data_IF_712574987873
#
_entry.id   IF_712574987873
#
_cell.length_a   1.000
_cell.length_b   1.000
_cell.length_c   1.000
_cell.angle_alpha   90.00
_cell.angle_beta   90.00
_cell.angle_gamma   90.00
#
_symmetry.space_group_name_H-M   'P 1'
#
loop_
_entity.id
_entity.type
_entity.pdbx_description
1 polymer ?
#
# COMPACT_ATOMS: atom_id res chain seq x y z
N UNK A 1 -6.63 6.96 -14.59
CA UNK A 1 -6.07 6.34 -13.44
C UNK A 1 -7.02 6.34 -12.45
N UNK A 2 -8.01 7.18 -11.98
CA UNK A 2 -8.72 6.81 -11.00
C UNK A 2 -9.95 5.76 -11.07
N UNK A 3 -10.24 4.74 -12.18
CA UNK A 3 -10.90 3.79 -12.51
C UNK A 3 -9.83 2.63 -12.22
N UNK A 4 -8.14 2.54 -12.17
CA UNK A 4 -8.20 1.33 -12.33
C UNK A 4 -7.48 1.58 -10.50
N UNK A 5 -7.52 2.05 -9.81
CA UNK A 5 -7.63 2.82 -8.65
C UNK A 5 -8.72 1.76 -7.91
N UNK A 6 -10.03 1.90 -8.29
CA UNK A 6 -11.35 1.67 -8.08
C UNK A 6 -11.43 -0.29 -8.29
N UNK A 7 -10.07 -0.64 -8.97
CA UNK A 7 -10.03 -2.14 -9.26
C UNK A 7 -9.13 -3.07 -7.36
N UNK A 8 -8.00 -2.19 -7.38
CA UNK A 8 -7.58 -2.38 -6.32
C UNK A 8 -8.25 -2.12 -4.99
N UNK A 9 -9.21 -1.16 -4.97
CA UNK A 9 -10.35 -0.85 -3.55
C UNK A 9 -11.13 -2.10 -3.55
N UNK A 10 -11.68 -2.31 -4.42
CA UNK A 10 -12.49 -4.04 -4.56
C UNK A 10 -12.36 -4.59 -4.29
N UNK A 11 -10.87 -5.26 -4.47
CA UNK A 11 -10.09 -6.44 -4.40
C UNK A 11 -9.43 -6.54 -3.08
N UNK A 12 -9.39 -5.78 -1.99
CA UNK A 12 -9.09 -5.59 -0.72
C UNK A 12 -10.25 -5.93 0.16
N UNK A 13 -11.27 -5.77 -0.52
CA UNK A 13 -12.40 -6.25 0.09
C UNK A 13 -13.01 -7.56 0.08
N UNK A 14 -12.60 -8.09 -0.84
CA UNK A 14 -13.68 -9.65 -1.07
C UNK A 14 -12.49 -10.82 -0.25
N UNK A 15 -11.78 -9.96 0.55
CA UNK A 15 -10.68 -11.46 0.93
C UNK A 15 -10.73 -11.15 2.65
N UNK A 16 -11.57 -10.22 2.87
CA UNK A 16 -11.36 -9.80 4.66
C UNK A 16 -12.68 -10.92 4.83
N UNK A 17 -12.27 -12.23 4.88
CA UNK A 17 -12.97 -13.18 5.76
C UNK A 17 -13.03 -12.72 7.61
N UNK A 18 -13.33 -12.03 8.08
CA UNK A 18 -13.17 -11.91 9.16
C UNK A 18 -13.28 -13.31 10.41
N UNK A 19 -12.45 -13.50 11.60
CA UNK A 19 -12.49 -14.73 12.44
C UNK A 19 -13.73 -15.04 13.05
N UNK A 20 -14.67 -15.87 12.70
CA UNK A 20 -15.60 -16.58 13.82
C UNK A 20 -14.97 -16.06 15.05
N UNK A 21 -15.98 -14.80 15.78
CA UNK A 21 -16.29 -14.97 17.19
C UNK A 21 -16.65 -16.47 17.90
N UNK A 22 -15.20 -16.82 18.71
CA UNK A 22 -14.71 -17.88 19.74
C UNK A 22 -15.87 -16.84 21.13
N UNK A 23 -17.04 -16.93 21.35
CA UNK A 23 -17.96 -16.49 22.83
C UNK A 23 -17.13 -17.53 23.46
N UNK A 24 -16.99 -16.87 24.60
CA UNK A 24 -16.91 -17.45 26.02
C UNK A 24 -18.11 -16.52 26.68
N UNK A 25 -18.99 -17.71 26.99
CA UNK A 25 -19.47 -17.19 28.14
C UNK A 25 -19.21 -17.57 29.39
N UNK A 26 -19.48 -16.54 30.44
CA UNK A 26 -18.82 -16.82 31.07
C UNK A 26 -20.25 -16.32 32.46
N UNK A 27 -21.23 -17.49 33.13
CA UNK A 27 -21.74 -17.01 34.43
C UNK A 27 -23.17 -17.90 34.45
N UNK A 28 -23.09 -19.25 35.52
CA UNK A 28 -24.56 -19.63 36.25
C UNK A 28 -24.17 -20.59 36.45
N UNK A 29 -24.22 -20.97 37.75
CA UNK A 29 -24.42 -21.57 38.58
C UNK A 29 -25.56 -22.61 38.66
N UNK A 30 -26.12 -23.66 38.47
CA UNK A 30 -27.44 -24.57 38.87
C UNK A 30 -27.14 -25.80 39.48
N UNK A 31 -27.57 -26.73 40.53
CA UNK A 31 -27.33 -28.19 40.66
C UNK A 31 -28.80 -28.87 40.00
N UNK A 32 -28.49 -30.18 39.56
CA UNK A 32 -29.11 -31.19 39.77
C UNK A 32 -29.39 -31.84 38.61
N UNK A 33 -29.11 -33.66 38.87
CA UNK A 33 -30.47 -34.27 38.21
C UNK A 33 -29.57 -35.43 37.32
N UNK A 34 -30.05 -36.52 37.41
CA UNK A 34 -29.47 -37.81 36.70
C UNK A 34 -30.09 -38.04 35.81
N UNK A 35 -29.63 -38.85 34.65
CA UNK A 35 -30.68 -39.86 33.50
C UNK A 35 -30.50 -40.11 32.47
N UNK A 36 -29.88 -41.31 32.40
CA UNK A 36 -30.38 -42.17 31.35
C UNK A 36 -30.59 -41.40 29.44
N UNK A 37 -29.68 -42.09 29.00
CA UNK A 37 -29.76 -43.16 27.79
C UNK A 37 -30.86 -42.53 26.36
N UNK A 38 -30.81 -41.92 25.27
CA UNK A 38 -31.25 -42.64 24.02
C UNK A 38 -30.32 -42.09 22.55
N UNK A 39 -30.14 -43.53 22.09
CA UNK A 39 -29.65 -42.58 20.49
C UNK A 39 -30.98 -42.22 19.87
N UNK A 40 -30.83 -41.01 18.95
CA UNK A 40 -31.68 -40.99 17.93
C UNK A 40 -30.55 -40.55 16.59
N UNK A 41 -30.84 -41.80 15.39
CA UNK A 41 -30.35 -41.38 14.15
C UNK A 41 -31.61 -40.61 13.27
N UNK A 42 -31.29 -39.23 12.30
CA UNK A 42 -31.86 -39.43 11.81
C UNK A 42 -31.17 -38.20 11.13
N UNK A 43 -30.49 -38.51 9.87
CA UNK A 43 -30.89 -38.49 8.39
C UNK A 43 -31.26 -37.34 7.64
N UNK A 44 -30.38 -36.60 6.91
CA UNK A 44 -30.62 -35.50 6.00
C UNK A 44 -31.98 -35.73 5.23
N UNK A 45 -32.53 -34.55 4.42
CA UNK A 45 -33.05 -34.62 3.56
C UNK A 45 -33.14 -33.03 2.86
N UNK A 46 -32.60 -33.19 1.57
CA UNK A 46 -32.12 -31.64 0.93
C UNK A 46 -33.39 -31.44 0.88
N UNK A 47 -33.48 -29.77 0.53
CA UNK A 47 -34.58 -28.83 0.02
C UNK A 47 -33.78 -27.27 -0.82
N UNK A 48 -33.31 -27.92 -1.88
CA UNK A 48 -33.00 -26.51 -2.72
C UNK A 48 -34.10 -25.48 -2.63
N UNK A 49 -33.59 -24.21 -3.04
CA UNK A 49 -34.08 -23.22 -2.82
C UNK A 49 -33.79 -22.70 -4.59
N UNK A 50 -34.70 -22.53 -5.42
CA UNK A 50 -34.65 -22.02 -6.92
C UNK A 50 -35.12 -20.62 -6.77
N UNK A 51 -34.15 -19.78 -6.89
CA UNK A 51 -34.47 -17.90 -6.86
C UNK A 51 -34.10 -17.78 -8.41
N UNK A 52 -35.43 -17.08 -8.76
CA UNK A 52 -35.70 -16.57 -10.04
C UNK A 52 -35.90 -15.10 -10.18
N UNK A 53 -34.27 -14.78 -11.36
CA UNK A 53 -34.47 -13.31 -11.09
C UNK A 53 -35.49 -12.55 -11.46
N UNK A 54 -35.88 -11.71 -11.59
CA UNK A 54 -36.78 -10.89 -12.55
C UNK A 54 -36.03 -9.28 -12.52
N UNK A 55 -35.43 -9.61 -13.74
CA UNK A 55 -34.90 -8.22 -14.80
C UNK A 55 -36.28 -7.06 -14.31
N UNK A 56 -36.59 -5.49 -14.36
CA UNK A 56 -37.08 -4.61 -15.21
C UNK A 56 -36.23 -3.81 -14.68
N UNK A 57 -35.77 -3.36 -16.44
CA UNK A 57 -35.37 -2.03 -16.66
C UNK A 57 -35.78 -0.59 -16.43
N UNK A 58 -35.34 0.57 -15.99
CA UNK A 58 -35.39 1.87 -15.78
C UNK A 58 -35.06 2.67 -17.26
N UNK A 59 -36.48 3.44 -17.71
CA UNK A 59 -36.57 4.04 -18.63
C UNK A 59 -36.34 5.42 -17.83
N UNK A 60 -35.84 6.76 -18.71
CA UNK A 60 -36.06 8.09 -17.67
C UNK A 60 -37.13 9.00 -18.30
N UNK A 61 -37.51 9.97 -16.88
CA UNK A 61 -38.25 10.65 -17.52
C UNK A 61 -38.09 12.16 -16.69
N UNK A 62 -37.41 12.87 -17.81
CA UNK A 62 -37.55 14.73 -17.16
C UNK A 62 -38.64 15.30 -17.24
N UNK A 63 -39.28 16.14 -15.70
CA UNK A 63 -40.11 17.06 -16.12
C UNK A 63 -40.15 17.82 -14.72
N UNK A 64 -39.24 19.00 -14.20
CA UNK A 64 -40.24 19.92 -13.29
C UNK A 64 -41.62 20.41 -14.11
N UNK A 65 -42.36 21.05 -13.04
CA UNK A 65 -42.32 22.01 -12.32
C UNK A 65 -42.74 21.82 -10.90
N UNK A 66 -42.46 22.87 -10.26
CA UNK A 66 -42.66 23.58 -8.67
C UNK A 66 -44.15 23.71 -8.51
N UNK A 67 -44.95 23.97 -7.32
CA UNK A 67 -45.17 25.38 -6.85
C UNK A 67 -44.48 25.89 -5.88
N UNK A 68 -44.86 27.17 -5.43
CA UNK A 68 -44.31 28.02 -4.67
C UNK A 68 -45.30 27.61 -3.29
N UNK A 69 -44.93 28.01 -2.14
CA UNK A 69 -45.19 28.59 -0.72
C UNK A 69 -44.56 29.55 -0.01
N UNK A 70 -44.77 30.77 -0.12
CA UNK A 70 -44.46 31.53 1.05
C UNK A 70 -44.77 31.40 2.57
N UNK A 71 -44.27 31.81 3.15
CA UNK A 71 -44.23 31.87 4.89
C UNK A 71 -43.09 33.19 5.20
N UNK A 72 -43.53 34.15 5.11
CA UNK A 72 -42.13 35.13 5.71
C UNK A 72 -42.90 35.32 7.13
N UNK A 73 -41.95 35.72 7.86
CA UNK A 73 -41.65 36.08 9.25
C UNK A 73 -40.71 36.93 9.42
N UNK A 74 -41.19 38.84 9.72
CA UNK A 74 -40.37 40.36 9.46
C UNK A 74 -39.53 40.15 11.05
N UNK A 75 -37.91 40.37 10.77
CA UNK A 75 -37.37 40.71 12.23
C UNK A 75 -36.54 42.10 11.23
N UNK A 76 -37.10 42.99 11.90
CA UNK A 76 -35.73 44.53 11.48
C UNK A 76 -35.14 44.64 12.42
N UNK A 77 -33.80 44.45 12.00
CA UNK A 77 -32.67 44.87 13.42
C UNK A 77 -31.61 45.43 12.03
N UNK A 78 -31.32 46.95 12.48
CA UNK A 78 -30.93 47.86 12.36
C UNK A 78 -29.14 47.85 12.17
N UNK A 79 -29.10 48.30 10.93
CA UNK A 79 -27.08 48.58 10.31
C UNK A 79 -26.09 49.47 11.81
N UNK A 80 -25.44 48.81 11.89
CA UNK A 80 -24.49 49.41 12.67
C UNK A 80 -22.91 49.18 11.59
N UNK A 81 -22.30 50.20 11.74
CA UNK A 81 -21.16 49.61 11.01
C UNK A 81 -20.30 50.22 11.73
N UNK A 82 -19.04 48.69 12.38
CA UNK A 82 -17.75 49.10 13.37
C UNK A 82 -16.83 49.38 12.36
N UNK A 83 -16.05 51.17 12.49
CA UNK A 83 -14.57 51.27 12.48
C UNK A 83 -13.78 50.23 12.44
N UNK A 84 -12.70 50.49 11.31
CA UNK A 84 -11.25 50.54 11.15
C UNK A 84 -10.61 50.66 12.80
N UNK A 85 -9.98 49.30 13.46
CA UNK A 85 -9.35 49.30 14.54
C UNK A 85 -7.94 48.50 13.21
N UNK A 86 -7.12 49.47 13.42
CA UNK A 86 -5.58 48.84 12.85
C UNK A 86 -4.81 48.37 14.17
N UNK A 87 -4.60 46.77 14.13
CA UNK A 87 -4.29 46.02 15.28
C UNK A 87 -3.22 45.42 14.18
N UNK A 88 -1.89 45.95 14.99
CA UNK A 88 -0.90 45.47 14.21
C UNK A 88 -0.27 43.84 14.48
N UNK A 89 -0.50 43.42 13.00
CA UNK A 89 -0.38 42.33 13.02
C UNK A 89 1.96 42.21 13.52
N UNK A 90 2.27 41.90 14.44
CA UNK A 90 3.94 41.58 14.38
C UNK A 90 4.08 40.12 13.92
N UNK A 91 4.61 40.73 12.51
CA UNK A 91 5.15 39.67 12.07
C UNK A 91 6.75 38.85 12.81
N UNK A 92 7.38 37.80 13.10
CA UNK A 92 8.42 37.86 13.32
C UNK A 92 9.42 38.48 12.38
N UNK A 93 10.54 38.72 13.08
CA UNK A 93 11.29 40.03 12.12
C UNK A 93 12.03 39.29 10.62
N UNK A 94 12.04 39.67 10.05
CA UNK A 94 12.57 39.83 8.45
C UNK A 94 14.00 40.16 9.38
N UNK A 95 14.73 38.43 8.39
CA UNK A 95 16.23 38.98 8.52
C UNK A 95 16.34 39.45 7.34
N UNK A 96 16.75 41.21 7.97
CA UNK A 96 17.65 42.01 6.55
C UNK A 96 18.64 41.45 5.67
N UNK A 97 18.34 41.73 5.11
CA UNK A 97 19.56 41.13 3.95
C UNK A 97 20.51 42.51 3.72
N UNK A 98 21.87 42.30 3.88
CA UNK A 98 23.19 43.33 3.26
C UNK A 98 24.39 41.82 3.33
N UNK A 99 24.78 41.45 2.29
CA UNK A 99 25.98 40.72 1.94
C UNK A 99 25.94 39.97 0.45
N UNK A 100 26.23 40.57 -0.51
CA UNK A 100 26.39 40.34 -1.63
C UNK A 100 27.09 38.72 -2.09
N UNK A 101 26.93 37.83 -2.31
CA UNK A 101 27.48 36.97 -3.04
C UNK A 101 26.08 36.67 -4.06
N UNK A 102 26.56 36.68 -4.92
CA UNK A 102 25.74 35.51 -6.58
C UNK A 102 26.79 34.18 -6.54
N UNK A 103 25.86 33.30 -6.40
CA UNK A 103 26.35 31.97 -6.67
C UNK A 103 26.48 31.67 -8.20
N UNK A 104 27.27 32.86 -8.65
CA UNK A 104 28.07 32.26 -10.55
C UNK A 104 28.50 31.37 -9.52
N UNK A 105 28.22 29.66 -9.78
CA UNK A 105 28.75 28.51 -10.02
C UNK A 105 28.28 27.26 -8.61
N UNK A 106 27.11 27.11 -9.60
CA UNK A 106 26.14 25.96 -9.26
C UNK A 106 26.42 25.11 -10.38
N UNK A 107 27.19 23.62 -10.21
CA UNK A 107 27.33 22.72 -11.15
C UNK A 107 25.73 22.48 -11.54
N UNK A 108 25.47 22.53 -12.92
CA UNK A 108 24.11 21.83 -13.77
C UNK A 108 23.87 20.83 -13.18
N UNK A 109 23.10 20.63 -11.93
CA UNK A 109 22.47 19.27 -11.41
C UNK A 109 21.92 18.06 -12.47
N UNK A 110 22.93 17.41 -13.08
CA UNK A 110 22.77 15.92 -13.27
C UNK A 110 22.98 15.06 -12.39
N UNK A 111 22.60 15.72 -11.27
CA UNK A 111 22.58 14.55 -10.23
C UNK A 111 21.76 13.31 -10.04
N UNK A 112 22.31 12.23 -10.11
CA UNK A 112 21.65 11.05 -9.97
C UNK A 112 20.67 10.94 -8.74
N UNK A 113 20.01 10.53 -8.53
CA UNK A 113 18.89 10.20 -7.41
C UNK A 113 19.81 9.06 -6.81
N UNK A 114 20.06 8.75 -5.61
CA UNK A 114 20.87 7.87 -4.18
C UNK A 114 20.10 6.74 -4.85
N UNK A 115 20.84 5.26 -4.61
CA UNK A 115 19.70 4.34 -4.73
C UNK A 115 19.58 3.78 -2.85
N UNK A 116 18.10 3.47 -2.62
CA UNK A 116 17.59 2.47 -2.06
C UNK A 116 19.26 1.62 -0.93
N UNK A 117 20.16 2.39 -0.36
CA UNK A 117 21.24 1.38 0.19
C UNK A 117 20.03 1.16 1.29
N UNK A 118 19.29 -0.03 1.35
CA UNK A 118 19.07 -0.24 2.85
C UNK A 118 20.17 -0.81 3.31
N UNK A 119 20.82 -1.02 4.32
CA UNK A 119 21.81 -1.39 4.78
C UNK A 119 21.27 -1.91 6.71
N UNK A 120 19.94 -2.70 6.36
CA UNK A 120 19.58 -3.28 7.27
C UNK A 120 18.85 -5.01 6.11
N UNK A 121 20.04 -5.26 5.50
CA UNK A 121 20.13 -6.06 4.34
C UNK A 121 21.65 -6.81 4.57
N UNK A 122 21.89 -6.98 6.14
CA UNK A 122 22.88 -7.71 6.27
C UNK A 122 22.87 -9.38 5.21
N UNK A 123 23.71 -9.47 4.33
CA UNK A 123 25.63 -9.50 4.75
C UNK A 123 25.97 -9.53 3.12
N UNK A 124 26.87 -8.42 2.50
CA UNK A 124 27.52 -8.96 1.67
C UNK A 124 29.10 -9.15 3.06
N UNK A 125 29.15 -10.35 3.52
CA UNK A 125 30.12 -10.99 3.78
C UNK A 125 31.60 -10.70 2.67
N UNK A 126 32.17 -9.83 3.04
CA UNK A 126 33.54 -9.92 2.38
C UNK A 126 34.48 -11.06 3.06
N UNK A 127 34.17 -12.04 2.89
CA UNK A 127 34.85 -13.14 3.85
C UNK A 127 35.77 -13.09 2.81
N UNK A 128 37.03 -12.64 3.21
CA UNK A 128 38.65 -13.07 3.12
C UNK A 128 38.39 -14.39 3.26
N UNK A 129 38.57 -15.10 1.75
CA UNK A 129 38.98 -16.45 1.36
C UNK A 129 38.37 -17.77 1.59
N UNK A 130 36.71 -17.40 1.87
CA UNK A 130 35.92 -18.71 2.12
C UNK A 130 35.05 -18.84 1.09
N UNK A 131 34.88 -19.75 0.74
CA UNK A 131 33.48 -20.28 -0.70
C UNK A 131 32.64 -19.69 -0.60
N UNK A 132 32.46 -18.82 -1.43
CA UNK A 132 31.28 -17.79 -1.39
C UNK A 132 29.95 -18.68 -2.19
N UNK A 133 29.06 -19.12 -1.09
CA UNK A 133 27.49 -19.57 -1.32
C UNK A 133 26.90 -18.41 -1.59
N UNK A 134 26.41 -18.57 -2.86
CA UNK A 134 25.61 -17.01 -3.50
C UNK A 134 24.21 -17.60 -2.69
N UNK A 135 24.26 -17.12 -2.21
CA UNK A 135 22.46 -16.36 -1.37
C UNK A 135 21.78 -15.37 -1.56
N UNK A 136 21.47 -15.23 -2.84
CA UNK A 136 20.44 -14.25 -2.50
C UNK A 136 19.56 -13.89 -1.56
N UNK A 137 19.50 -12.82 -0.72
CA UNK A 137 19.26 -12.42 0.44
C UNK A 137 17.26 -12.36 0.47
N UNK A 138 16.79 -13.39 1.57
CA UNK A 138 15.36 -13.67 1.62
C UNK A 138 14.57 -12.11 0.84
N UNK A 139 13.42 -12.25 0.67
CA UNK A 139 12.50 -10.77 0.76
C UNK A 139 12.54 -10.37 2.15
N UNK A 140 12.49 -8.93 1.82
CA UNK A 140 12.14 -8.09 3.63
C UNK A 140 10.33 -8.32 3.72
N UNK A 141 9.91 -8.64 4.91
CA UNK A 141 8.72 -8.15 5.42
C UNK A 141 8.15 -6.65 5.61
N UNK A 142 7.91 -5.89 4.88
CA UNK A 142 6.95 -4.73 4.68
C UNK A 142 5.49 -4.29 5.26
N UNK A 143 5.08 -4.16 6.30
CA UNK A 143 3.93 -4.26 7.29
C UNK A 143 3.04 -3.14 6.53
N UNK A 144 2.34 -3.30 5.72
CA UNK A 144 0.86 -2.57 4.97
C UNK A 144 0.18 -1.48 5.63
N UNK A 145 0.37 -0.67 5.88
CA UNK A 145 -0.13 0.48 7.02
C UNK A 145 -0.33 -0.26 8.10
N UNK A 146 1.27 -0.62 8.85
CA UNK A 146 1.51 -1.26 9.66
C UNK A 146 0.63 -3.06 9.66
N UNK A 147 1.02 -3.33 11.02
CA UNK A 147 0.24 -4.54 11.44
C UNK A 147 -1.43 -4.76 11.16
N UNK A 148 -1.83 -4.68 10.27
CA UNK A 148 -3.49 -3.86 9.64
C UNK A 148 -3.92 -4.83 9.68
N UNK A 149 -3.42 -6.52 9.86
CA UNK A 149 -4.07 -7.72 10.17
C UNK A 149 -4.59 -7.65 11.41
N UNK A 150 -4.02 -7.25 12.71
CA UNK A 150 -4.24 -7.21 14.08
C UNK A 150 -4.85 -5.67 14.59
N UNK A 151 -4.36 -4.70 14.06
CA UNK A 151 -4.86 -3.38 14.27
C UNK A 151 -5.39 -2.69 13.14
N UNK A 152 -6.20 -1.44 13.68
CA UNK A 152 -6.61 -0.58 12.64
C UNK A 152 -5.31 -0.24 11.87
N UNK A 153 -5.95 0.16 10.44
CA UNK A 153 -5.01 0.58 9.68
C UNK A 153 -4.06 2.38 9.89
N UNK A 154 -2.89 2.36 9.28
CA UNK A 154 -2.46 3.59 9.58
C UNK A 154 -2.53 4.15 10.64
N UNK A 155 -2.71 3.56 12.07
CA UNK A 155 -2.26 3.64 13.54
C UNK A 155 -0.72 3.43 14.03
N UNK A 156 -0.28 4.38 15.44
CA UNK A 156 0.62 4.11 16.31
C UNK A 156 0.52 2.59 16.63
N UNK A 157 -0.69 1.87 16.85
CA UNK A 157 -0.16 0.58 17.25
C UNK A 157 -0.16 -0.43 16.82
N UNK A 158 -0.67 -0.16 15.11
CA UNK A 158 -0.30 -1.23 14.11
C UNK A 158 0.86 -1.31 13.83
N UNK A 159 1.79 0.48 13.49
CA UNK A 159 3.12 0.84 13.53
C UNK A 159 3.97 -0.11 14.56
N UNK A 160 3.77 0.14 16.04
CA UNK A 160 4.33 -0.24 17.02
C UNK A 160 4.54 -2.00 17.11
N UNK A 161 3.20 -2.50 16.93
CA UNK A 161 3.21 -3.87 16.38
C UNK A 161 3.62 -4.45 15.49
N UNK A 162 4.11 -3.98 14.17
CA UNK A 162 5.06 -4.72 13.06
C UNK A 162 6.37 -4.29 13.60
N UNK A 163 7.00 -3.56 14.40
CA UNK A 163 8.21 -3.36 14.51
C UNK A 163 8.45 -4.36 15.86
N UNK A 164 7.91 -4.76 16.63
CA UNK A 164 7.62 -5.59 17.77
C UNK A 164 7.66 -7.16 17.20
N UNK A 165 6.95 -7.17 16.26
CA UNK A 165 7.35 -8.89 15.52
C UNK A 165 8.22 -8.57 15.13
N UNK A 166 8.95 -8.10 14.06
CA UNK A 166 10.24 -7.76 13.52
C UNK A 166 10.24 -7.79 11.96
N UNK A 167 8.92 -7.07 11.70
CA UNK A 167 8.82 -6.35 10.71
C UNK A 167 10.02 -5.79 9.89
N UNK A 168 10.64 -5.38 9.28
CA UNK A 168 11.65 -5.23 8.26
C UNK A 168 11.46 -3.21 7.95
N UNK A 169 10.35 -3.25 7.68
CA UNK A 169 9.70 -2.09 7.67
C UNK A 169 8.70 -1.88 7.64
N UNK A 170 7.81 -0.24 7.25
CA UNK A 170 6.50 -0.40 7.78
C UNK A 170 6.01 0.52 6.32
N UNK A 171 5.11 0.31 5.60
CA UNK A 171 4.21 0.75 4.03
C UNK A 171 3.01 1.70 4.77
N UNK A 172 2.97 3.05 4.54
CA UNK A 172 1.90 3.99 4.89
C UNK A 172 1.55 4.63 3.91
N UNK A 173 0.16 5.56 4.11
CA UNK A 173 -0.07 6.55 2.86
C UNK A 173 -0.38 8.10 3.58
N UNK A 174 0.18 8.80 2.75
CA UNK A 174 0.33 10.30 2.79
C UNK A 174 -0.89 11.11 2.39
N UNK A 175 -1.54 12.18 3.16
CA UNK A 175 -2.85 13.09 2.66
C UNK A 175 -2.10 14.15 3.68
N UNK A 176 -2.68 15.02 2.79
CA UNK A 176 -2.43 16.47 3.88
C UNK A 176 -4.10 17.32 4.33
N UNK A 177 -4.35 17.35 5.83
CA UNK A 177 -5.21 18.30 6.60
C UNK A 177 -4.92 19.49 5.75
N UNK A 178 -6.08 20.37 5.45
CA UNK A 178 -6.35 21.84 5.47
C UNK A 178 -5.18 22.62 6.17
N UNK A 179 -4.75 22.46 7.53
CA UNK A 179 -4.09 23.29 7.47
C UNK A 179 -2.53 22.74 7.25
N UNK A 180 -2.20 22.01 6.38
CA UNK A 180 -1.10 21.63 5.84
C UNK A 180 -0.31 20.51 6.79
N UNK A 181 -1.07 19.57 7.61
CA UNK A 181 -0.19 18.96 8.43
C UNK A 181 -0.39 17.50 7.23
N UNK A 182 0.98 16.71 7.63
CA UNK A 182 0.86 15.42 6.98
C UNK A 182 0.51 14.25 7.52
N UNK A 183 -0.85 14.11 7.34
CA UNK A 183 -1.84 12.86 7.82
C UNK A 183 -1.51 11.52 7.22
N UNK A 184 -1.46 10.36 8.32
CA UNK A 184 -1.29 8.82 7.54
C UNK A 184 -2.76 8.13 7.45
N UNK A 185 -2.67 8.14 6.42
CA UNK A 185 -4.42 7.69 6.05
C UNK A 185 -4.32 7.07 4.44
N UNK A 186 -4.98 5.94 4.31
CA UNK A 186 -5.39 5.22 2.98
C UNK A 186 -6.33 6.47 1.90
N UNK A 187 -7.17 6.73 2.11
CA UNK A 187 -8.56 6.92 1.52
C UNK A 187 -8.71 8.58 2.31
N UNK A 188 -8.55 9.38 1.22
CA UNK A 188 -9.11 10.66 1.40
C UNK A 188 -10.13 11.33 1.65
N UNK A 189 -10.99 10.02 1.97
CA UNK A 189 -12.02 10.30 2.52
C UNK A 189 -12.36 9.90 3.81
N UNK A 190 -13.05 9.87 5.22
CA UNK A 190 -12.68 9.65 6.91
C UNK A 190 -14.05 8.49 7.01
N UNK A 191 -14.99 8.15 6.00
CA UNK A 191 -16.16 7.66 6.29
C UNK A 191 -15.70 6.22 6.70
N UNK A 192 -15.06 5.31 5.39
CA UNK A 192 -14.50 4.30 5.52
C UNK A 192 -14.32 4.00 6.85
N UNK A 193 -12.63 4.58 7.48
CA UNK A 193 -12.14 4.58 8.75
C UNK A 193 -12.47 4.82 9.90
N UNK A 194 -13.47 6.01 9.89
CA UNK A 194 -13.85 7.13 10.91
C UNK A 194 -15.77 6.79 11.22
N UNK A 195 -16.05 6.99 10.01
CA UNK A 195 -17.36 6.99 9.92
C UNK A 195 -17.53 8.40 9.73
N UNK A 196 -17.10 9.56 9.20
CA UNK A 196 -17.08 11.00 9.00
C UNK A 196 -17.28 11.07 7.05
N UNK A 197 -18.60 11.58 7.03
CA UNK A 197 -18.87 12.34 6.22
C UNK A 197 -17.84 12.74 4.70
N UNK A 198 -16.86 13.34 5.73
CA UNK A 198 -16.20 14.56 4.97
C UNK A 198 -14.65 13.78 4.59
N UNK A 199 -14.08 14.82 3.38
CA UNK A 199 -12.45 14.53 3.51
C UNK A 199 -11.73 14.92 4.00
N UNK A 200 -10.47 14.16 3.92
CA UNK A 200 -9.06 14.49 5.02
C UNK A 200 -8.76 15.88 4.84
N UNK A 201 -8.63 16.29 3.37
CA UNK A 201 -7.96 17.40 2.64
C UNK A 201 -8.92 18.94 3.42
N UNK A 202 -10.67 18.41 3.82
CA UNK A 202 -11.06 19.76 4.24
C UNK A 202 -11.41 19.73 5.57
N UNK A 203 -10.87 19.38 6.63
CA UNK A 203 -10.68 19.15 8.04
C UNK A 203 -9.24 19.57 8.60
N UNK A 204 -9.15 20.97 9.53
CA UNK A 204 -7.78 20.81 10.22
C UNK A 204 -7.39 19.91 11.25
N UNK A 205 -6.14 19.58 12.09
CA UNK A 205 -5.71 18.56 12.04
C UNK A 205 -5.81 18.71 13.73
N UNK A 206 -6.84 19.52 14.43
CA UNK A 206 -7.42 19.64 15.77
C UNK A 206 -8.05 18.61 15.58
N UNK A 207 -9.27 19.20 14.62
CA UNK A 207 -10.48 18.09 14.16
C UNK A 207 -10.12 16.70 14.17
N UNK A 208 -9.28 16.35 13.18
CA UNK A 208 -8.29 15.16 13.06
C UNK A 208 -8.10 14.30 14.25
N UNK A 209 -7.52 15.01 14.76
CA UNK A 209 -7.03 14.64 16.02
C UNK A 209 -8.19 13.91 17.30
N UNK A 210 -9.07 14.67 16.93
CA UNK A 210 -10.05 14.10 18.05
C UNK A 210 -10.57 12.52 17.27
N UNK A 211 -10.49 11.99 15.82
CA UNK A 211 -11.11 10.94 15.77
C UNK A 211 -10.54 9.75 16.02
N UNK A 212 -11.48 8.54 15.94
CA UNK A 212 -10.95 7.64 16.18
C UNK A 212 -11.62 6.23 15.29
N UNK A 213 -10.85 5.45 15.18
CA UNK A 213 -11.07 3.95 13.94
C UNK A 213 -12.25 3.63 14.45
N UNK A 214 -13.40 3.31 13.50
CA UNK A 214 -14.37 2.44 13.81
C UNK A 214 -13.69 0.95 14.30
N UNK A 215 -12.71 0.28 14.16
CA UNK A 215 -12.14 -1.09 14.19
C UNK A 215 -11.33 -0.84 15.77
N UNK A 216 -12.30 -1.87 16.48
CA UNK A 216 -11.31 -1.93 17.67
C UNK A 216 -10.21 -2.35 17.55
N UNK A 217 -9.06 -2.74 18.49
CA UNK A 217 -9.58 -0.93 19.84
C UNK A 217 -9.17 0.09 18.79
N UNK A 218 -10.04 1.47 18.97
CA UNK A 218 -10.35 2.57 18.63
C UNK A 218 -8.82 3.09 18.85
N UNK A 219 -8.46 3.82 17.34
CA UNK A 219 -6.78 4.30 17.45
C UNK A 219 -6.89 5.95 16.62
N UNK A 220 -6.67 6.71 17.76
CA UNK A 220 -6.43 8.05 16.60
C UNK A 220 -5.77 8.28 15.55
N UNK A 221 -5.90 8.92 14.36
CA UNK A 221 -5.36 9.49 13.16
C UNK A 221 -3.56 9.63 13.35
N UNK A 222 -2.84 8.95 13.32
CA UNK A 222 -1.94 10.16 13.36
C UNK A 222 -1.28 10.40 12.16
N UNK A 223 -0.13 11.55 12.54
CA UNK A 223 0.44 12.37 11.48
C UNK A 223 2.09 11.77 10.78
N UNK A 224 2.48 12.15 10.00
CA UNK A 224 3.36 11.51 9.65
C UNK A 224 4.47 12.07 10.72
N UNK A 225 4.79 12.78 11.48
CA UNK A 225 5.61 13.24 12.75
C UNK A 225 5.70 12.44 14.03
N UNK A 226 4.70 11.59 14.13
CA UNK A 226 4.23 10.86 15.33
C UNK A 226 5.17 9.37 14.73
N UNK A 227 5.12 9.00 13.78
CA UNK A 227 6.06 7.53 13.03
C UNK A 227 6.95 7.98 12.74
N UNK A 228 7.66 9.29 12.01
CA UNK A 228 9.12 9.38 12.60
C UNK A 228 9.54 9.24 14.32
N UNK A 229 8.80 10.27 14.84
CA UNK A 229 9.31 9.88 16.12
C UNK A 229 9.71 9.30 16.75
N UNK A 230 8.74 7.95 16.48
CA UNK A 230 8.53 6.53 16.80
C UNK A 230 10.05 6.20 16.66
N UNK A 231 10.03 6.26 15.36
CA UNK A 231 10.94 5.23 14.28
C UNK A 231 12.27 6.00 14.67
N UNK A 232 12.23 7.58 15.01
CA UNK A 232 13.69 7.95 15.39
C UNK A 232 14.28 7.12 16.58
N UNK A 233 13.94 6.39 17.24
CA UNK A 233 14.49 6.25 18.63
C UNK A 233 15.35 4.98 18.24
N UNK A 234 16.70 5.06 18.95
CA UNK A 234 17.61 4.01 18.31
C UNK A 234 17.32 2.72 18.24
N UNK A 235 16.13 2.14 19.21
CA UNK A 235 15.90 1.07 19.16
C UNK A 235 15.35 0.29 17.76
N UNK A 236 14.57 1.12 17.34
CA UNK A 236 14.07 1.62 16.16
C UNK A 236 14.77 1.75 14.57
N UNK A 237 16.03 2.13 14.73
CA UNK A 237 16.93 2.15 13.66
C UNK A 237 16.81 1.69 12.46
N UNK A 238 16.85 0.44 12.61
CA UNK A 238 16.97 -0.87 11.89
C UNK A 238 15.44 -0.88 10.62
N UNK A 239 14.76 -0.58 11.43
CA UNK A 239 13.58 -0.01 10.26
C UNK A 239 13.48 0.61 9.52
N UNK A 240 12.90 0.15 8.13
CA UNK A 240 13.03 1.67 7.29
C UNK A 240 11.24 1.98 7.05
N UNK A 241 10.55 2.87 6.12
CA UNK A 241 9.21 3.31 5.61
C UNK A 241 9.63 3.34 4.06
N UNK A 242 8.33 3.17 3.48
CA UNK A 242 7.77 2.94 2.28
C UNK A 242 6.30 4.33 2.10
N UNK A 243 6.71 5.46 2.13
CA UNK A 243 5.51 6.46 1.81
C UNK A 243 5.05 6.20 0.49
N UNK A 244 3.66 5.85 0.15
CA UNK A 244 2.97 6.28 -0.25
C UNK A 244 2.38 7.11 -0.50
N UNK A 245 2.71 7.95 -1.76
CA UNK A 245 1.94 9.37 -2.15
C UNK A 245 0.43 9.26 -2.49
N UNK A 246 -0.58 9.58 -2.11
CA UNK A 246 -1.60 9.91 -2.58
C UNK A 246 -1.78 10.67 -3.62
N UNK A 247 -2.51 10.31 -4.47
CA UNK A 247 -3.33 11.17 -5.95
C UNK A 247 -4.19 12.00 -5.43
N UNK A 248 -4.68 11.73 -4.55
CA UNK A 248 -5.95 13.03 -4.28
C UNK A 248 -6.26 14.16 -4.15
N UNK A 249 -4.39 14.53 -3.23
CA UNK A 249 -3.90 16.24 -2.48
C UNK A 249 -3.14 16.99 -3.90
N UNK A 250 -3.13 18.15 -3.42
CA UNK A 250 -1.79 19.13 -4.61
C UNK A 250 -0.51 17.92 -4.31
N UNK A 251 0.10 17.64 -5.76
CA UNK A 251 1.26 17.04 -5.27
C UNK A 251 2.19 17.68 -4.67
N UNK A 252 2.51 18.89 -5.36
CA UNK A 252 3.70 19.95 -4.53
C UNK A 252 3.18 20.22 -3.53
N UNK A 253 2.08 20.94 -3.16
CA UNK A 253 2.24 21.28 -1.46
C UNK A 253 1.96 19.83 -0.39
N UNK A 254 1.67 19.03 -0.86
CA UNK A 254 1.69 17.25 -0.16
C UNK A 254 3.30 17.19 -0.34
N UNK A 255 4.37 17.15 -1.31
CA UNK A 255 5.32 16.79 -0.89
C UNK A 255 6.57 17.82 -0.84
N UNK A 256 5.99 18.83 -0.08
CA UNK A 256 6.97 20.35 0.36
C UNK A 256 6.32 20.16 1.57
N UNK A 257 5.15 19.53 2.19
CA UNK A 257 5.37 19.64 3.25
C UNK A 257 5.40 18.53 4.12
N UNK A 258 6.05 17.35 3.45
CA UNK A 258 6.35 15.91 4.07
C UNK A 258 8.12 15.91 3.52
N UNK A 259 8.45 16.71 2.36
CA UNK A 259 10.16 17.05 2.81
C UNK A 259 10.21 18.24 4.14
N UNK A 260 9.79 19.15 4.11
CA UNK A 260 9.44 20.03 5.79
C UNK A 260 9.64 18.71 7.08
N UNK A 261 8.86 18.16 7.14
CA UNK A 261 8.35 17.24 8.23
C UNK A 261 9.63 16.03 7.99
N UNK A 262 10.27 15.55 7.28
CA UNK A 262 11.37 14.38 7.35
C UNK A 262 12.34 15.66 7.89
N UNK A 263 12.80 16.86 7.19
CA UNK A 263 13.89 17.74 7.39
C UNK A 263 13.81 17.87 9.18
N UNK A 264 13.18 17.89 9.51
CA UNK A 264 12.75 18.46 10.81
C UNK A 264 12.73 17.41 11.75
N UNK A 265 12.60 15.98 11.30
CA UNK A 265 12.06 15.57 12.58
C UNK A 265 13.11 13.88 13.00
N UNK A 266 13.85 14.14 14.42
CA UNK A 266 15.05 13.95 14.77
C UNK A 266 14.78 12.26 14.55
N UNK A 267 16.71 12.07 14.24
CA UNK A 267 17.20 10.95 14.03
C UNK A 267 18.65 10.96 14.24
N UNK A 268 19.17 9.18 14.57
CA UNK A 268 20.45 9.09 14.36
C UNK A 268 20.97 8.79 13.01
N UNK A 269 19.92 8.39 11.86
CA UNK A 269 20.29 8.02 10.72
C UNK A 269 19.32 8.76 9.74
N UNK A 270 19.97 9.97 8.67
CA UNK A 270 19.71 10.22 8.13
C UNK A 270 17.75 9.54 7.43
N UNK A 271 16.99 10.24 7.19
CA UNK A 271 16.25 10.35 7.10
C UNK A 271 15.79 9.23 5.36
N UNK A 272 16.87 10.09 4.71
CA UNK A 272 16.92 9.49 2.98
C UNK A 272 17.76 8.48 2.75
N UNK A 273 18.37 7.86 4.20
CA UNK A 273 18.41 6.06 4.49
C UNK A 273 17.29 5.02 4.68
N UNK A 274 16.75 5.85 5.12
CA UNK A 274 15.31 5.26 6.23
C UNK A 274 14.21 5.22 4.95
N UNK A 275 13.44 5.78 3.86
CA UNK A 275 12.22 6.34 3.52
C UNK A 275 12.47 6.51 1.97
N UNK A 276 11.29 5.81 1.55
CA UNK A 276 11.44 5.56 -0.02
C UNK A 276 10.04 6.25 -0.17
N UNK A 277 10.15 7.04 -1.30
CA UNK A 277 9.06 7.43 -1.75
C UNK A 277 8.22 6.54 -2.66
N UNK A 278 7.10 6.35 -2.61
CA UNK A 278 5.84 5.47 -3.31
C UNK A 278 5.71 6.77 -4.67
N UNK A 279 5.76 6.17 -5.56
CA UNK A 279 5.21 7.46 -6.56
C UNK A 279 4.76 6.31 -7.77
N UNK A 280 3.40 6.98 -7.95
CA UNK A 280 1.92 6.54 -9.29
C UNK A 280 2.47 7.21 -10.57
N UNK A 281 3.02 7.60 -10.73
CA UNK A 281 3.06 8.26 -11.83
C UNK A 281 4.79 9.09 -12.11
N UNK A 282 5.24 9.36 -13.39
CA UNK A 282 6.43 10.18 -13.52
C UNK A 282 6.75 11.79 -13.12
N UNK A 283 5.26 11.99 -12.65
CA UNK A 283 4.95 13.19 -12.52
C UNK A 283 5.22 13.47 -10.52
N UNK A 284 5.02 12.58 -10.26
CA UNK A 284 5.01 12.56 -8.19
C UNK A 284 6.63 12.12 -8.44
N UNK A 285 7.23 11.24 -9.57
CA UNK A 285 8.94 11.01 -9.19
C UNK A 285 9.62 12.19 -9.82
N UNK A 286 9.31 13.35 -10.63
CA UNK A 286 9.78 14.33 -10.80
C UNK A 286 9.64 15.26 -9.52
N UNK A 287 8.78 15.37 -8.95
CA UNK A 287 8.25 16.09 -7.53
C UNK A 287 9.42 15.66 -6.03
N UNK A 288 9.56 14.54 -6.34
CA UNK A 288 10.33 13.78 -4.98
C UNK A 288 11.78 13.90 -5.67
N UNK A 289 12.34 13.91 -6.36
CA UNK A 289 13.63 14.84 -6.84
C UNK A 289 13.86 16.27 -6.70
N UNK A 290 12.90 17.11 -7.05
CA UNK A 290 12.57 18.42 -6.74
C UNK A 290 12.49 18.57 -5.44
N UNK A 291 12.63 18.16 -4.51
CA UNK A 291 11.71 18.44 -2.98
C UNK A 291 12.84 17.02 -1.82
N UNK A 292 13.23 16.05 -2.46
CA UNK A 292 13.79 15.01 -1.62
C UNK A 292 14.69 14.17 -2.67
N UNK A 293 15.82 15.14 -2.98
CA UNK A 293 16.74 14.84 -4.03
C UNK A 293 17.88 13.45 -3.93
N UNK A 294 17.61 13.72 -2.76
CA UNK A 294 18.42 12.19 -2.03
C UNK A 294 17.75 11.02 -1.60
N UNK A 295 16.17 11.40 -1.98
CA UNK A 295 15.28 9.92 -1.29
C UNK A 295 15.50 9.77 -2.44
N UNK A 296 15.46 7.79 -2.09
CA UNK A 296 15.13 6.53 -2.98
C UNK A 296 13.72 7.23 -3.17
N UNK A 297 13.41 6.31 -4.07
CA UNK A 297 12.26 6.67 -5.02
C UNK A 297 11.47 5.15 -5.46
N UNK A 298 10.50 4.38 -5.47
CA UNK A 298 10.02 2.90 -5.90
C UNK A 298 8.94 4.10 -6.99
N UNK A 299 8.40 3.29 -8.13
CA UNK A 299 7.48 3.57 -9.10
C UNK A 299 6.23 2.49 -8.56
N UNK A 300 5.40 2.47 -7.76
CA UNK A 300 4.22 1.66 -7.45
C UNK A 300 3.06 1.97 -8.52
N UNK A 301 3.03 0.31 -8.89
CA UNK A 301 2.74 0.22 -10.70
C UNK A 301 1.90 -0.85 -10.56
N UNK A 302 0.48 -1.13 -11.57
CA UNK A 302 -0.42 -2.02 -12.04
C UNK A 302 0.14 -2.47 -13.59
N UNK A 303 1.32 -1.64 -14.07
CA UNK A 303 1.51 -2.21 -16.19
C UNK A 303 2.76 -1.89 -15.83
N UNK A 304 3.01 -3.22 -16.51
CA UNK A 304 4.62 -3.75 -16.88
C UNK A 304 4.82 -3.11 -17.52
N UNK A 305 4.63 -2.35 -18.84
CA UNK A 305 4.86 -1.27 -20.19
C UNK A 305 5.16 -0.16 -19.96
N UNK A 306 4.53 0.56 -18.61
CA UNK A 306 4.65 1.84 -17.76
C UNK A 306 5.75 1.73 -17.38
N UNK A 307 5.98 0.61 -16.63
CA UNK A 307 7.11 0.93 -15.13
C UNK A 307 8.17 0.54 -16.34
N UNK A 308 8.28 -0.51 -17.34
CA UNK A 308 9.24 -0.37 -18.03
C UNK A 308 10.16 0.68 -18.36
N UNK A 309 9.59 2.30 -18.42
CA UNK A 309 9.92 2.63 -18.64
C UNK A 309 10.59 4.04 -17.37
N UNK A 310 10.58 3.63 -16.27
CA UNK A 310 11.44 3.78 -15.47
C UNK A 310 12.89 2.44 -15.43
N UNK A 311 12.68 2.08 -15.99
CA UNK A 311 13.96 1.33 -16.65
C UNK A 311 15.29 2.06 -17.41
N UNK A 312 15.09 3.17 -17.60
CA UNK A 312 16.09 4.15 -18.06
C UNK A 312 16.35 4.87 -17.46
N UNK A 313 15.45 5.54 -16.48
CA UNK A 313 15.77 6.00 -15.31
C UNK A 313 16.57 5.86 -13.89
N UNK A 314 17.97 6.49 -13.96
CA UNK A 314 18.19 5.76 -12.54
C UNK A 314 17.71 6.02 -11.31
N UNK A 315 18.20 5.15 -10.54
CA UNK A 315 17.56 4.97 -9.17
C UNK A 315 15.96 5.11 -9.06
N UNK A 316 15.63 4.68 -9.73
CA UNK A 316 13.54 4.01 -9.54
C UNK A 316 13.50 2.53 -9.53
N UNK A 317 13.11 2.60 -8.24
CA UNK A 317 12.94 0.85 -7.90
C UNK A 317 11.17 0.50 -8.30
N UNK A 318 10.97 -0.44 -7.70
CA UNK A 318 9.63 -1.02 -8.14
C UNK A 318 8.73 -1.63 -7.45
N UNK A 319 7.84 -1.41 -7.01
CA UNK A 319 6.50 -1.68 -6.32
C UNK A 319 5.39 -2.03 -6.98
N UNK A 320 5.45 -3.17 -7.44
CA UNK A 320 4.41 -3.74 -8.08
C UNK A 320 3.39 -4.79 -7.54
N UNK A 321 2.23 -4.46 -8.55
CA UNK A 321 0.86 -5.78 -8.34
C UNK A 321 1.27 -6.95 -8.45
N UNK A 322 0.74 -7.47 -7.64
CA UNK A 322 1.77 -9.24 -7.51
C UNK A 322 1.39 -9.88 -8.92
N UNK A 323 0.26 -10.06 -9.48
CA UNK A 323 -0.42 -11.18 -10.23
C UNK A 323 0.24 -10.59 -11.88
N UNK A 324 0.53 -9.03 -11.47
CA UNK A 324 1.45 -8.68 -12.93
C UNK A 324 2.25 -9.35 -13.22
N UNK A 325 3.45 -9.66 -12.41
CA UNK A 325 4.94 -10.47 -12.50
C UNK A 325 4.79 -11.73 -13.06
N UNK A 326 3.41 -12.39 -12.97
CA UNK A 326 2.96 -13.61 -13.45
C UNK A 326 3.13 -13.21 -14.90
N UNK A 327 3.75 -14.70 -15.29
CA UNK A 327 3.80 -15.46 -16.84
C UNK A 327 5.23 -14.51 -17.35
N UNK A 328 4.78 -14.99 -19.19
CA UNK A 328 6.70 -14.67 -19.76
C UNK A 328 6.63 -12.98 -19.90
N UNK A 329 5.93 -12.29 -19.56
CA UNK A 329 5.95 -10.54 -20.03
C UNK A 329 6.80 -10.43 -18.13
N UNK A 330 5.78 -10.94 -16.97
CA UNK A 330 6.36 -10.49 -15.66
C UNK A 330 7.94 -11.38 -15.37
N UNK A 331 7.93 -12.56 -16.02
CA UNK A 331 9.42 -12.63 -16.08
C UNK A 331 10.31 -11.84 -16.67
N UNK A 332 10.34 -11.50 -17.64
CA UNK A 332 10.77 -11.18 -18.22
C UNK A 332 11.64 -9.41 -17.67
N UNK A 333 10.35 -8.81 -17.38
CA UNK A 333 10.27 -7.33 -16.46
C UNK A 333 10.96 -8.24 -15.58
N UNK A 334 10.93 -8.92 -14.71
CA UNK A 334 12.01 -9.26 -13.12
C UNK A 334 13.28 -9.35 -13.74
N UNK A 335 13.78 -10.17 -14.86
CA UNK A 335 14.95 -10.00 -15.87
C UNK A 335 15.97 -8.82 -15.67
N UNK A 336 14.97 -7.94 -15.91
CA UNK A 336 15.10 -6.75 -16.61
C UNK A 336 15.58 -5.45 -15.44
N UNK A 337 14.89 -5.87 -14.45
CA UNK A 337 14.68 -4.63 -12.57
C UNK A 337 16.08 -5.29 -12.09
N UNK A 338 15.99 -6.98 -12.32
CA UNK A 338 17.54 -7.51 -11.61
C UNK A 338 18.40 -7.16 -12.57
N UNK A 339 18.51 -7.15 -13.67
CA UNK A 339 20.02 -6.70 -14.43
C UNK A 339 20.49 -5.15 -14.27
N UNK A 340 18.99 -4.37 -14.00
CA UNK A 340 19.07 -2.73 -13.81
C UNK A 340 19.65 -2.84 -12.14
N UNK A 341 20.11 -3.66 -11.86
CA UNK A 341 20.20 -3.76 -10.32
C UNK A 341 19.36 -2.79 -8.97
N UNK A 342 18.20 -2.96 -9.82
CA UNK A 342 17.04 -2.34 -9.26
C UNK A 342 16.05 -3.22 -7.99
N UNK A 343 15.65 -2.64 -7.06
CA UNK A 343 14.59 -3.55 -5.77
C UNK A 343 13.08 -3.65 -6.56
N UNK A 344 12.75 -4.89 -6.19
CA UNK A 344 11.50 -5.18 -6.58
C UNK A 344 10.74 -5.67 -5.30
N UNK A 345 9.90 -4.34 -4.77
CA UNK A 345 8.63 -4.99 -4.35
C UNK A 345 7.73 -5.33 -4.57
N UNK A 346 6.77 -6.45 -4.07
CA UNK A 346 5.21 -7.15 -4.21
C UNK A 346 4.55 -6.49 -3.51
N UNK A 347 2.89 -5.97 -3.78
CA UNK A 347 1.90 -5.72 -3.08
C UNK A 347 0.68 -6.30 -3.68
N UNK A 348 -0.40 -6.20 -2.76
CA UNK A 348 -0.66 -6.88 -1.41
C UNK A 348 -0.96 -8.29 -1.43
N UNK A 349 0.11 -8.48 -0.54
CA UNK A 349 0.47 -10.27 -0.92
C UNK A 349 0.10 -10.79 0.62
N UNK A 350 -1.60 -11.70 0.46
CA UNK A 350 -1.77 -12.06 1.87
C UNK A 350 -1.97 -13.35 2.16
N UNK A 351 -1.77 -14.19 1.26
CA UNK A 351 -2.07 -15.63 0.77
C UNK A 351 -0.72 -16.60 1.24
N UNK A 352 -0.47 -17.02 1.95
CA UNK A 352 1.07 -17.51 2.02
C UNK A 352 1.59 -18.61 0.27
N UNK A 353 0.78 -18.84 -0.28
CA UNK A 353 1.32 -19.33 -1.53
C UNK A 353 2.04 -18.46 -2.19
N UNK A 354 0.65 -17.18 -2.24
CA UNK A 354 1.35 -16.10 -3.10
C UNK A 354 3.07 -15.30 -2.23
N UNK A 355 3.03 -15.72 -1.08
CA UNK A 355 4.37 -15.47 -0.23
C UNK A 355 5.26 -16.42 -0.42
N UNK A 356 5.33 -17.35 -0.41
CA UNK A 356 6.17 -18.51 -1.07
C UNK A 356 6.13 -18.23 -2.58
N UNK A 357 5.29 -17.58 -3.45
CA UNK A 357 5.73 -17.48 -4.97
C UNK A 357 6.66 -16.59 -4.93
N UNK A 358 6.76 -15.27 -4.05
CA UNK A 358 7.49 -13.96 -3.95
C UNK A 358 9.08 -14.27 -3.47
N UNK A 359 9.22 -15.47 -2.53
CA UNK A 359 10.25 -16.07 -2.15
C UNK A 359 11.16 -16.46 -3.43
N UNK A 360 10.14 -17.54 -3.57
CA UNK A 360 10.94 -18.60 -4.65
C UNK A 360 11.50 -17.70 -6.68
N UNK A 361 10.50 -16.29 -6.17
CA UNK A 361 11.12 -15.73 -7.25
C UNK A 361 12.13 -14.46 -7.23
N UNK A 362 12.39 -14.67 -5.79
CA UNK A 362 13.48 -13.62 -4.90
C UNK A 362 13.35 -11.72 -5.03
N UNK A 363 12.11 -11.65 -4.97
CA UNK A 363 11.92 -10.50 -4.93
C UNK A 363 12.53 -9.57 -3.81
N UNK A 364 12.42 -8.61 -3.84
CA UNK A 364 13.30 -7.98 -2.76
C UNK A 364 12.66 -7.84 -1.50
N UNK A 365 11.46 -7.51 -1.55
CA UNK A 365 10.08 -7.64 -0.48
C UNK A 365 8.75 -7.73 -0.76
N UNK A 366 8.00 -7.93 0.25
CA UNK A 366 6.68 -8.60 0.15
C UNK A 366 5.82 -7.38 1.32
N UNK A 367 5.09 -6.68 0.85
CA UNK A 367 4.56 -5.80 1.18
C UNK A 367 2.93 -6.44 1.27
N UNK A 368 2.69 -6.59 2.65
CA UNK A 368 1.46 -7.53 2.71
C UNK A 368 0.48 -6.84 4.67
N UNK A 369 -0.40 -7.37 4.47
CA UNK A 369 -1.39 -6.36 5.67
C UNK A 369 -0.99 -7.64 7.11
N UNK A 370 -0.56 -9.05 6.78
CA UNK A 370 -0.21 -9.78 8.05
C UNK A 370 1.30 -10.26 7.90
N UNK A 371 2.14 -9.03 8.28
CA UNK A 371 3.89 -9.27 8.20
C UNK A 371 4.30 -10.63 9.22
N UNK A 372 3.51 -11.11 10.18
CA UNK A 372 4.05 -11.91 11.13
C UNK A 372 3.57 -12.98 9.96
N UNK A 373 2.71 -13.70 9.92
CA UNK A 373 2.15 -14.43 8.75
C UNK A 373 3.46 -15.07 7.51
N UNK A 374 4.01 -13.72 6.77
CA UNK A 374 5.13 -13.57 6.44
C UNK A 374 6.42 -14.05 6.87
N UNK A 375 7.14 -13.29 8.46
CA UNK A 375 7.88 -14.09 8.76
C UNK A 375 7.77 -15.54 8.96
N UNK A 376 6.45 -15.84 9.48
CA UNK A 376 6.56 -17.03 9.56
C UNK A 376 6.84 -18.22 8.64
N UNK A 377 6.12 -17.57 7.39
CA UNK A 377 6.45 -18.55 5.87
C UNK A 377 8.04 -18.32 5.86
N UNK A 378 8.81 -17.35 5.85
CA UNK A 378 10.26 -17.34 5.62
C UNK A 378 11.04 -18.44 6.39
N UNK A 379 10.69 -18.17 7.72
CA UNK A 379 10.82 -19.52 8.71
C UNK A 379 11.07 -21.13 8.22
N UNK A 380 9.78 -20.98 8.00
CA UNK A 380 9.46 -22.32 7.52
C UNK A 380 9.92 -22.93 6.12
N UNK A 381 10.61 -21.91 5.25
CA UNK A 381 10.74 -22.01 4.38
C UNK A 381 12.42 -22.26 4.16
N UNK A 382 12.89 -21.35 5.16
CA UNK A 382 14.45 -21.48 5.44
C UNK A 382 14.99 -22.91 5.95
N UNK A 383 13.75 -23.42 7.12
CA UNK A 383 14.14 -24.33 7.53
C UNK A 383 13.77 -25.63 6.45
N UNK A 384 13.01 -25.35 5.49
CA UNK A 384 12.79 -26.56 4.51
C UNK A 384 13.88 -27.01 3.74
N UNK A 385 14.49 -25.41 3.22
CA UNK A 385 15.65 -25.64 2.46
C UNK A 385 17.00 -26.26 3.13
N UNK A 386 17.02 -25.81 4.25
CA UNK A 386 17.99 -26.35 5.58
C UNK A 386 17.69 -28.24 5.23
N UNK A 387 17.02 -28.63 5.23
CA UNK A 387 16.25 -30.04 5.24
C UNK A 387 16.60 -30.55 3.88
N UNK A 388 16.69 -29.64 2.90
CA UNK A 388 17.00 -30.46 1.28
C UNK A 388 18.71 -30.45 1.08
N UNK A 389 19.49 -29.79 1.63
CA UNK A 389 20.72 -29.21 1.56
C UNK A 389 21.90 -29.12 2.32
N UNK A 390 21.68 -29.74 3.65
CA UNK A 390 22.13 -29.78 4.84
C UNK A 390 22.67 -31.15 5.66
N UNK A 391 22.63 -32.09 4.41
CA UNK A 391 23.36 -32.97 4.66
C UNK A 391 24.49 -33.45 3.92
N UNK A 392 25.56 -31.91 4.14
CA UNK A 392 26.97 -32.93 3.18
C UNK A 392 27.80 -32.11 4.22
N UNK A 393 28.33 -32.49 5.12
CA UNK A 393 28.83 -32.63 6.08
C UNK A 393 29.20 -33.60 7.58
N UNK A 394 30.20 -34.40 6.45
CA UNK A 394 31.40 -34.88 7.99
C UNK A 394 31.01 -36.50 8.85
N UNK A 395 31.15 -37.65 8.26
CA UNK A 395 31.11 -38.91 9.47
C UNK A 395 30.27 -39.43 9.89
N UNK A 396 30.18 -41.05 9.08
CA UNK A 396 29.88 -41.97 9.38
C UNK A 396 29.03 -43.31 8.15
N UNK A 397 30.46 -43.83 8.14
CA UNK A 397 30.04 -44.77 7.28
C UNK A 397 28.69 -45.55 7.21
N UNK A 398 27.44 -45.40 6.21
CA UNK A 398 26.57 -45.99 6.43
C UNK A 398 26.24 -46.38 4.75
N UNK A 399 26.31 -47.50 4.40
CA UNK A 399 25.54 -48.44 3.62
C UNK A 399 24.33 -47.59 2.24
N UNK A 400 24.82 -47.04 1.68
CA UNK A 400 23.86 -46.92 -0.10
C UNK A 400 23.07 -48.05 -0.33
N UNK A 401 21.85 -47.90 0.51
CA UNK A 401 20.86 -48.98 0.23
C UNK A 401 19.45 -47.90 -0.88
N UNK A 402 19.39 -48.59 -2.12
CA UNK A 402 18.35 -47.33 -3.20
C UNK A 402 17.38 -47.81 -3.01
N UNK A 403 17.47 -47.10 -1.87
CA UNK A 403 15.46 -46.58 -2.04
C UNK A 403 15.25 -45.30 -2.86
N UNK A 404 14.62 -45.27 -3.34
CA UNK A 404 13.83 -44.05 -4.29
C UNK A 404 13.79 -43.40 -3.50
N UNK A 405 13.51 -42.06 -2.93
CA UNK A 405 12.63 -41.53 -2.18
C UNK A 405 11.90 -40.64 -2.86
N UNK A 406 10.19 -41.28 -3.06
CA UNK A 406 9.29 -40.42 -3.82
C UNK A 406 9.45 -39.41 -3.66
N UNK A 407 9.36 -38.66 -4.70
CA UNK A 407 9.41 -37.53 -4.82
C UNK A 407 7.96 -37.09 -5.13
N UNK A 408 6.81 -37.86 -4.79
CA UNK A 408 5.32 -37.80 -5.17
C UNK A 408 3.99 -37.73 -4.67
N UNK A 409 4.87 -37.17 -3.25
CA UNK A 409 3.77 -36.43 -2.24
C UNK A 409 3.96 -35.37 -1.96
N UNK A 410 4.69 -34.45 -2.12
CA UNK A 410 4.83 -33.23 -2.41
C UNK A 410 4.72 -32.38 -3.66
N UNK A 411 5.03 -33.39 -4.59
CA UNK A 411 4.30 -32.24 -5.98
C UNK A 411 2.97 -32.38 -6.43
N UNK A 412 2.18 -33.17 -6.09
CA UNK A 412 0.63 -33.97 -6.29
C UNK A 412 -0.23 -32.88 -5.47
N UNK A 413 -0.01 -31.98 -4.77
CA UNK A 413 -0.78 -31.14 -4.23
C UNK A 413 -0.77 -29.54 -4.70
N UNK A 414 0.70 -29.31 -4.78
CA UNK A 414 1.34 -28.46 -5.54
C UNK A 414 1.00 -27.72 -6.84
N UNK A 415 0.78 -29.25 -7.87
CA UNK A 415 0.59 -28.46 -9.32
C UNK A 415 -0.52 -28.20 -9.31
N UNK A 416 -2.15 -28.67 -8.91
CA UNK A 416 -3.48 -28.05 -8.89
C UNK A 416 -3.32 -26.31 -8.29
N UNK A 417 -2.41 -26.64 -7.26
CA UNK A 417 -2.65 -25.21 -6.67
C UNK A 417 -1.98 -23.90 -7.56
N UNK A 418 -0.72 -24.34 -8.01
CA UNK A 418 -0.42 -23.51 -8.99
C UNK A 418 -1.30 -23.70 -10.10
N UNK A 419 -1.33 -24.21 -10.57
CA UNK A 419 -2.84 -24.17 -12.06
C UNK A 419 -3.30 -23.43 -11.55
N UNK A 420 -4.17 -23.31 -10.91
CA UNK A 420 -5.37 -22.35 -10.54
C UNK A 420 -4.68 -20.51 -10.21
N UNK A 421 -3.58 -20.38 -9.52
CA UNK A 421 -2.91 -19.47 -9.68
C UNK A 421 -2.81 -18.43 -10.78
N UNK A 422 -1.92 -19.41 -11.68
CA UNK A 422 -1.31 -19.09 -12.76
C UNK A 422 -3.27 -18.50 -14.00
N UNK A 423 -4.16 -19.93 -13.72
CA UNK A 423 -5.44 -19.09 -14.10
C UNK A 423 -5.81 -17.66 -13.75
N UNK A 424 -5.75 -17.66 -12.21
CA UNK A 424 -6.24 -16.18 -11.31
C UNK A 424 -5.67 -14.96 -12.27
N UNK A 425 -4.12 -15.13 -12.27
CA UNK A 425 -3.30 -14.46 -12.58
C UNK A 425 -3.61 -13.72 -14.33
N UNK A 426 -3.91 -14.78 -14.86
CA UNK A 426 -4.13 -15.15 -16.45
C UNK A 426 -5.70 -14.38 -16.54
N UNK A 427 -6.75 -14.54 -15.60
CA UNK A 427 -7.51 -13.59 -15.80
C UNK A 427 -7.55 -12.59 -15.59
N UNK A 428 -7.08 -12.21 -14.25
CA UNK A 428 -7.23 -10.98 -14.12
C UNK A 428 -6.15 -10.10 -14.87
N UNK A 429 -4.83 -10.18 -15.87
CA UNK A 429 -4.62 -9.81 -16.67
C UNK A 429 -5.46 -9.66 -17.84
N UNK A 430 -6.25 -10.40 -18.58
CA UNK A 430 -6.79 -10.56 -19.41
C UNK A 430 -8.37 -9.25 -19.29
N UNK A 431 -8.60 -9.07 -17.85
CA UNK A 431 -9.82 -8.38 -17.39
C UNK A 431 -9.14 -6.72 -17.17
N UNK A 432 -7.91 -6.70 -17.28
CA UNK A 432 -6.97 -5.57 -17.23
C UNK A 432 -6.90 -4.91 -18.62
N UNK A 433 -6.42 -6.21 -19.77
CA UNK A 433 -6.49 -5.83 -21.40
C UNK A 433 -7.81 -5.36 -21.71
N UNK A 434 -8.74 -6.44 -21.41
CA UNK A 434 -10.08 -5.70 -21.81
C UNK A 434 -10.76 -4.39 -21.19
N UNK A 435 -10.88 -4.16 -19.91
CA UNK A 435 -10.84 -2.83 -19.55
C UNK A 435 -9.83 -1.47 -20.19
N UNK A 436 -8.66 -1.46 -20.43
CA UNK A 436 -8.27 -0.76 -21.36
C UNK A 436 -8.64 -0.89 -23.17
N UNK A 437 -9.04 -1.35 -23.71
CA UNK A 437 -9.32 -1.88 -24.50
C UNK A 437 -10.77 -0.51 -24.60
N UNK A 438 -11.82 -1.01 -23.73
CA UNK A 438 -13.08 -0.64 -23.80
C UNK A 438 -12.55 0.39 -23.45
N UNK A 439 -12.38 1.30 -22.49
CA UNK A 439 -11.69 2.78 -22.05
C UNK A 439 -11.46 3.33 -23.26
N UNK A 440 -10.17 3.07 -23.94
CA UNK A 440 -9.88 3.36 -25.31
C UNK A 440 -10.56 3.84 -26.26
N UNK A 441 -11.65 2.59 -26.48
CA UNK A 441 -13.05 2.83 -27.46
C UNK A 441 -13.55 3.44 -27.08
N UNK A 442 -14.26 3.41 -25.68
CA UNK A 442 -15.43 4.65 -24.94
C UNK A 442 -15.13 6.35 -25.27
N UNK A 443 -13.22 6.36 -25.24
CA UNK A 443 -12.48 7.86 -25.17
C UNK A 443 -12.46 7.92 -27.16
N UNK A 444 -12.04 7.18 -27.87
CA UNK A 444 -11.99 7.32 -28.79
C UNK A 444 -13.09 7.77 -29.71
N UNK A 445 -14.26 7.06 -28.92
CA UNK A 445 -16.13 7.78 -29.76
C UNK A 445 -16.38 8.76 -29.24
N UNK A 446 -15.69 9.47 -28.27
CA UNK A 446 -16.10 10.89 -27.74
C UNK A 446 -15.38 11.42 -28.17
N UNK A 447 -14.26 11.36 -28.95
CA UNK A 447 -13.24 12.28 -29.96
C UNK A 447 -14.13 12.68 -31.23
N UNK A 448 -15.02 11.62 -31.68
CA UNK A 448 -15.71 11.36 -32.94
C UNK A 448 -16.35 13.17 -33.17
N UNK A 449 -16.87 13.77 -32.39
CA UNK A 449 -17.84 14.13 -32.05
C UNK A 449 -17.85 15.67 -32.68
N UNK A 450 -16.63 15.93 -32.97
CA UNK A 450 -16.69 17.71 -32.90
C UNK A 450 -16.61 17.97 -34.31
N UNK A 451 -18.13 18.79 -34.35
CA UNK A 451 -18.68 19.30 -35.91
C UNK A 451 -18.26 19.55 -37.49
N UNK A 452 -18.73 19.09 -38.01
CA UNK A 452 -19.15 19.36 -39.40
C UNK A 452 -19.49 20.63 -39.15
N UNK A 453 -18.66 22.07 -39.70
CA UNK A 453 -18.98 23.28 -40.14
C UNK A 453 -19.19 23.13 -41.31
N UNK A 454 -19.87 24.29 -41.60
CA UNK A 454 -20.56 24.46 -43.14
C UNK A 454 -19.83 25.20 -43.76
N UNK A 455 -20.33 24.78 -45.46
CA UNK A 455 -19.60 25.22 -46.71
C UNK A 455 -19.43 26.32 -46.90
N UNK A 456 -18.71 26.68 -47.85
CA UNK A 456 -17.79 28.01 -47.73
C UNK A 456 -18.64 28.96 -48.81
N UNK A 457 -18.72 30.64 -48.02
CA UNK A 457 -19.27 31.36 -48.24
C UNK A 457 -19.03 31.78 -49.90
N UNK A 458 -19.20 31.71 -51.30
CA UNK A 458 -18.82 32.76 -52.50
C UNK A 458 -19.17 34.49 -52.21
N UNK A 459 -17.86 34.67 -52.82
CA UNK A 459 -17.09 36.25 -52.92
C UNK A 459 -18.44 36.71 -53.42
#
# INVERSE_FOLDING_TARGET
>A
MSMLLVIGRKWSLYHSTGPAALRSDATGTLLGGAGSSRKLREQSAHRGVVIQAHLTGWRARVGCPAPTASIGVRGVFTYETPRLLLARKQAPPLFTSNGTARPENMPLLQGKLPRASFAAALSHSTSNGATITHHHPLPQAIAHRGHKAAFPENSMAAFQAAVEIGAHAIETDLHLSKDGVVMLSHDASLKRCFGDDQKLADCDWEYLSTLRTLREPPQPMPRLMDLLLYLGKKENEGVWVLLDIKVDDDADELLGNVAKTLFVAPTSRPWDQRVVMGAWSQHYVDLCKKYLPTFPVAHIGVSLPYASRFLSQPAVDFNMLQPMLVGPAGACFMRAVKKAQRNLFVWTVNDEYWMEWSIRKQVDGVITDDPQLFLDVLERYKAAQARIYGDGGEGGEGVVNGGKLKRGVIVKTGSVKRAKLYARAAVFQLLGIVLVLWLWRRFSTMKGGKKRVAGPVKV
#
